data_IF_164541728061
#
_entry.id   IF_164541728061
#
_cell.length_a   1.000
_cell.length_b   1.000
_cell.length_c   1.000
_cell.angle_alpha   90.00
_cell.angle_beta   90.00
_cell.angle_gamma   90.00
#
_symmetry.space_group_name_H-M   'P 1'
#
loop_
_entity.id
_entity.type
_entity.pdbx_description
1 polymer ?
#
# COMPACT_ATOMS: atom_id res chain seq x y z
N UNK A 1 -11.15 16.35 30.94
CA UNK A 1 -10.22 15.83 30.70
C UNK A 1 -8.78 16.58 31.49
N UNK A 2 -8.03 15.63 31.85
CA UNK A 2 -6.95 16.14 32.53
C UNK A 2 -6.00 17.12 32.11
N UNK A 3 -5.56 18.28 32.69
CA UNK A 3 -4.51 19.11 32.33
C UNK A 3 -3.32 18.55 31.41
N UNK A 4 -3.04 17.96 32.08
CA UNK A 4 -1.42 17.20 31.77
C UNK A 4 -1.47 15.58 32.39
N UNK A 5 -0.56 15.24 31.52
CA UNK A 5 -0.29 13.12 31.50
C UNK A 5 1.45 13.53 32.06
N UNK A 6 1.50 12.40 33.06
CA UNK A 6 3.09 12.38 32.90
C UNK A 6 3.36 10.80 32.39
N UNK A 7 3.82 10.88 31.14
CA UNK A 7 4.73 9.56 30.72
C UNK A 7 5.89 9.28 31.16
N UNK A 8 6.68 9.73 31.92
CA UNK A 8 7.86 9.35 32.27
C UNK A 8 8.60 8.12 32.77
N UNK A 9 7.36 7.14 32.73
CA UNK A 9 7.70 5.78 32.85
C UNK A 9 6.00 4.98 31.47
N UNK A 10 6.32 5.59 30.68
CA UNK A 10 5.06 4.70 29.60
C UNK A 10 5.94 4.02 28.74
N UNK A 11 5.98 2.94 28.69
CA UNK A 11 6.21 1.93 27.82
C UNK A 11 5.75 1.89 26.53
N UNK A 12 6.52 1.30 25.24
CA UNK A 12 6.37 2.06 23.84
C UNK A 12 5.08 0.70 23.67
N UNK A 13 3.90 0.92 23.25
CA UNK A 13 3.11 0.18 22.75
C UNK A 13 3.88 -0.86 21.42
N UNK A 14 3.74 -1.98 22.26
CA UNK A 14 4.31 -3.26 20.88
C UNK A 14 3.54 -2.97 19.56
N UNK A 15 2.27 -2.63 19.43
CA UNK A 15 1.61 -2.38 18.05
C UNK A 15 2.03 -1.25 17.40
N UNK A 16 2.52 -0.41 18.08
CA UNK A 16 3.54 0.69 17.25
C UNK A 16 3.58 0.24 15.41
N UNK A 17 4.42 -0.98 15.79
CA UNK A 17 4.94 -1.27 14.45
C UNK A 17 3.97 -1.99 13.22
N UNK A 18 2.79 -2.07 13.64
CA UNK A 18 1.50 -2.33 12.89
C UNK A 18 0.59 -1.66 12.67
N UNK A 19 0.74 -0.49 12.65
CA UNK A 19 0.29 0.61 11.98
C UNK A 19 0.64 1.18 10.88
N UNK A 20 -0.51 1.06 9.83
CA UNK A 20 -0.25 1.34 8.46
C UNK A 20 0.08 2.34 8.61
N UNK A 21 1.46 2.82 7.39
CA UNK A 21 2.11 3.56 6.81
C UNK A 21 1.40 4.62 6.25
N UNK A 22 1.15 5.84 6.34
CA UNK A 22 0.16 6.66 5.29
C UNK A 22 1.05 7.14 4.20
N UNK A 23 1.04 6.35 2.62
CA UNK A 23 1.70 6.88 1.98
C UNK A 23 1.08 7.61 0.72
N UNK A 24 1.63 8.42 -0.29
CA UNK A 24 1.14 8.63 -1.66
C UNK A 24 1.30 8.01 -2.62
N UNK A 25 0.58 7.57 -3.52
CA UNK A 25 0.94 6.43 -4.88
C UNK A 25 -0.12 7.08 -5.63
N UNK A 26 0.51 7.77 -6.78
CA UNK A 26 0.05 7.64 -8.03
C UNK A 26 -0.80 6.51 -8.46
N UNK A 27 -1.53 6.31 -8.99
CA UNK A 27 -1.88 5.16 -9.54
C UNK A 27 -2.94 5.79 -10.75
N UNK A 28 -2.38 4.52 -12.17
CA UNK A 28 -3.72 4.73 -13.31
C UNK A 28 -5.20 4.67 -13.03
N UNK A 29 -5.93 5.32 -13.58
CA UNK A 29 -7.50 5.51 -13.62
C UNK A 29 -7.95 3.64 -13.96
N UNK A 30 -7.59 3.02 -14.68
CA UNK A 30 -7.75 1.56 -14.95
C UNK A 30 -7.49 0.50 -13.30
N UNK A 31 -6.39 0.82 -12.89
CA UNK A 31 -6.26 -0.09 -11.64
C UNK A 31 -6.72 0.43 -10.79
N UNK A 32 -7.12 1.93 -10.37
CA UNK A 32 -8.17 1.87 -9.69
C UNK A 32 -9.71 1.80 -9.43
N UNK A 33 -10.08 1.77 -10.90
CA UNK A 33 -10.89 1.18 -11.32
C UNK A 33 -11.65 -0.47 -10.96
N UNK A 34 -10.18 -1.04 -11.59
CA UNK A 34 -10.42 -2.45 -11.27
C UNK A 34 -10.57 -2.92 -9.80
N UNK A 35 -9.79 -2.89 -8.99
CA UNK A 35 -9.81 -2.56 -7.59
C UNK A 35 -11.19 -2.10 -6.86
N UNK A 36 -11.66 -1.04 -7.62
CA UNK A 36 -12.90 -0.80 -7.04
C UNK A 36 -14.40 -1.54 -7.04
N UNK A 37 -14.17 -2.11 -8.63
CA UNK A 37 -15.03 -3.03 -9.13
C UNK A 37 -15.09 -4.50 -7.75
N UNK A 38 -13.92 -4.63 -7.95
CA UNK A 38 -13.20 -5.91 -7.16
C UNK A 38 -13.91 -6.03 -5.62
N UNK A 39 -13.71 -4.85 -5.29
CA UNK A 39 -13.97 -4.42 -3.49
C UNK A 39 -15.60 -4.43 -3.57
N UNK A 40 -16.68 -4.54 -4.70
CA UNK A 40 -17.81 -4.04 -4.35
C UNK A 40 -18.10 -6.05 -4.20
N UNK A 41 -17.81 -6.69 -5.37
CA UNK A 41 -17.93 -8.33 -5.19
C UNK A 41 -17.39 -9.06 -3.77
N UNK A 42 -15.92 -8.09 -3.33
CA UNK A 42 -15.52 -8.73 -2.04
C UNK A 42 -16.35 -8.15 -0.86
N UNK A 43 -16.99 -7.29 -1.08
CA UNK A 43 -17.43 -6.53 0.58
C UNK A 43 -16.23 -5.39 1.47
N UNK A 44 -15.16 -5.80 0.32
CA UNK A 44 -14.01 -4.84 1.66
C UNK A 44 -13.95 -3.77 0.76
N UNK A 45 -13.57 -2.77 1.36
CA UNK A 45 -13.24 -0.80 1.04
C UNK A 45 -11.53 -1.82 0.18
N UNK A 46 -11.94 -0.93 -1.17
CA UNK A 46 -10.84 -0.83 -2.32
C UNK A 46 -9.23 -1.29 -1.38
N UNK A 47 -9.36 -0.23 -0.90
CA UNK A 47 -8.08 0.54 0.00
C UNK A 47 -7.24 -0.73 0.52
N UNK A 48 -8.33 -1.64 1.29
CA UNK A 48 -7.71 -2.19 2.35
C UNK A 48 -7.60 -3.89 1.54
N UNK A 49 -7.90 -4.31 0.30
CA UNK A 49 -7.80 -4.86 -0.62
C UNK A 49 -6.78 -4.67 -1.76
N UNK A 50 -6.28 -3.66 -1.90
CA UNK A 50 -5.17 -3.28 -2.38
C UNK A 50 -3.85 -3.39 -1.66
N UNK A 51 -3.94 -3.41 -0.68
CA UNK A 51 -3.02 -3.50 0.48
C UNK A 51 -2.75 -4.95 0.68
N UNK A 52 -4.09 -5.79 0.66
CA UNK A 52 -3.61 -7.48 0.70
C UNK A 52 -2.84 -8.07 -0.44
N UNK A 53 -3.34 -7.80 -1.85
CA UNK A 53 -2.14 -8.21 -2.97
C UNK A 53 -1.43 -7.28 -2.87
N UNK A 54 -0.89 -6.46 -2.24
CA UNK A 54 0.67 -5.65 -1.93
C UNK A 54 1.55 -6.84 -0.65
N UNK A 55 0.61 -6.94 0.20
CA UNK A 55 0.70 -8.21 1.04
C UNK A 55 1.61 -9.76 0.59
N UNK A 56 0.30 -9.65 -0.30
CA UNK A 56 1.25 -11.41 -1.16
C UNK A 56 1.85 -11.23 -1.90
N UNK A 57 1.73 -10.13 -2.73
CA UNK A 57 3.17 -10.10 -3.43
C UNK A 57 4.66 -9.87 -2.80
N UNK A 58 4.87 -9.07 -1.89
CA UNK A 58 6.03 -9.32 -0.82
C UNK A 58 5.94 -10.72 -0.01
N UNK A 59 5.47 -11.16 0.35
CA UNK A 59 5.55 -12.55 0.62
C UNK A 59 5.65 -13.67 0.11
N UNK A 60 5.17 -13.38 -1.52
CA UNK A 60 5.10 -14.63 -2.56
C UNK A 60 6.75 -14.18 -3.00
N UNK A 61 7.57 -12.96 -2.46
CA UNK A 61 8.52 -12.54 -3.25
C UNK A 61 8.73 -12.17 -4.71
N UNK A 62 7.19 -11.90 -5.14
CA UNK A 62 7.17 -11.29 -6.86
C UNK A 62 7.68 -10.48 -6.97
N UNK A 63 9.01 -10.48 -7.93
CA UNK A 63 10.00 -10.16 -8.53
C UNK A 63 8.99 -9.44 -9.34
N UNK A 64 8.99 -7.82 -10.17
CA UNK A 64 8.53 -7.65 -11.56
C UNK A 64 9.63 -7.89 -12.44
N UNK A 65 9.59 -8.71 -13.73
CA UNK A 65 10.35 -9.18 -14.92
C UNK A 65 10.10 -7.94 -15.67
N UNK A 66 10.09 -6.20 -15.59
CA UNK A 66 10.46 -5.62 -16.66
C UNK A 66 11.54 -6.34 -17.49
N UNK A 67 11.07 -6.54 -18.83
CA UNK A 67 12.14 -6.55 -20.03
C UNK A 67 12.13 -5.15 -20.68
N UNK A 68 12.61 -4.41 -20.21
CA UNK A 68 13.10 -2.81 -20.60
C UNK A 68 13.35 -2.82 -21.83
N UNK A 69 12.72 -2.71 -22.92
CA UNK A 69 13.06 -2.74 -24.74
C UNK A 69 13.33 -1.02 -24.68
N UNK A 70 14.80 -1.58 -24.45
CA UNK A 70 15.25 0.49 -25.32
C UNK A 70 14.61 1.10 -26.13
N UNK A 71 13.70 2.21 -25.90
CA UNK A 71 13.36 2.72 -27.08
C UNK A 71 14.43 3.18 -27.79
N UNK A 72 14.48 2.35 -29.20
CA UNK A 72 15.32 3.05 -30.42
C UNK A 72 15.32 4.63 -30.15
N UNK A 73 16.54 5.24 -29.95
CA UNK A 73 16.79 6.64 -30.47
C UNK A 73 17.52 6.36 -32.09
N UNK A 74 16.11 6.54 -33.00
CA UNK A 74 16.15 6.32 -34.42
C UNK A 74 15.53 7.87 -34.64
N UNK A 75 16.20 8.60 -35.21
CA UNK A 75 15.37 9.58 -36.33
C UNK A 75 15.60 10.98 -36.07
N UNK A 76 16.78 11.64 -36.02
CA UNK A 76 16.38 13.50 -36.53
C UNK A 76 16.97 13.98 -35.74
#
# INVERSE_FOLDING_TARGET
>A
MRRNYDFSRAKRNPYSRMLKQQVTIRLDRDTVKYFKNLSEEAGIPYQTLMNFYLRECATSGKRLSIGWKPANKSAA
#
